data_IF_792238388428
#
_entry.id   IF_792238388428
#
_cell.length_a   1.000
_cell.length_b   1.000
_cell.length_c   1.000
_cell.angle_alpha   90.00
_cell.angle_beta   90.00
_cell.angle_gamma   90.00
#
_symmetry.space_group_name_H-M   'P 1'
#
loop_
_entity.id
_entity.type
_entity.pdbx_description
1 polymer ?
#
# COMPACT_ATOMS: atom_id res chain seq x y z
N UNK A 1 66.38 -0.71 -7.83
CA UNK A 1 65.97 -1.78 -7.24
C UNK A 1 64.86 -2.40 -7.28
N UNK A 2 64.65 -3.61 -7.63
CA UNK A 2 62.99 -4.40 -7.70
C UNK A 2 63.42 -5.59 -6.90
N UNK A 3 62.22 -5.88 -6.73
CA UNK A 3 61.87 -6.89 -6.26
C UNK A 3 60.48 -7.33 -5.80
N UNK A 4 59.27 -8.23 -6.35
CA UNK A 4 58.11 -8.67 -5.70
C UNK A 4 58.12 -9.17 -4.58
N UNK A 5 56.93 -9.50 -3.69
CA UNK A 5 56.57 -10.51 -3.11
C UNK A 5 55.11 -10.60 -2.37
N UNK A 6 54.06 -10.95 -2.44
CA UNK A 6 52.93 -11.29 -2.05
C UNK A 6 52.60 -12.54 -2.07
N UNK A 7 52.89 -13.26 -0.55
CA UNK A 7 52.66 -14.71 -0.57
C UNK A 7 50.85 -14.83 -0.68
N UNK A 8 50.78 -16.19 -0.59
CA UNK A 8 49.43 -16.35 -1.34
C UNK A 8 48.57 -17.02 -0.14
N UNK A 9 47.52 -16.01 -0.14
CA UNK A 9 46.31 -16.55 1.03
C UNK A 9 45.07 -16.83 1.08
N UNK A 10 44.60 -18.00 0.48
CA UNK A 10 42.93 -18.19 1.03
C UNK A 10 42.34 -17.79 -0.42
N UNK A 11 41.78 -19.04 -1.12
CA UNK A 11 40.59 -19.34 -2.17
C UNK A 11 39.91 -19.26 -1.15
N UNK A 12 38.72 -18.49 -0.67
CA UNK A 12 37.97 -18.55 0.12
C UNK A 12 36.39 -18.82 -0.83
N UNK A 13 36.50 -20.12 -1.80
CA UNK A 13 35.40 -20.21 -2.46
C UNK A 13 34.20 -20.78 -1.41
N UNK A 14 34.23 -19.24 -0.99
CA UNK A 14 32.31 -19.49 -0.56
C UNK A 14 31.42 -19.06 -1.60
N UNK A 15 30.74 -20.29 -1.53
CA UNK A 15 29.54 -20.14 -3.19
C UNK A 15 28.42 -19.19 -1.92
N UNK A 16 28.40 -17.54 -2.18
CA UNK A 16 27.63 -17.04 -1.62
C UNK A 16 26.68 -17.12 -2.12
N UNK A 17 25.65 -17.37 -0.89
CA UNK A 17 23.84 -17.09 -1.16
C UNK A 17 23.94 -15.65 -1.99
N UNK A 18 23.55 -15.62 -3.08
CA UNK A 18 23.45 -14.34 -3.75
C UNK A 18 22.13 -13.88 -3.72
N UNK A 19 21.77 -13.08 -2.09
CA UNK A 19 20.85 -12.48 -1.79
C UNK A 19 20.11 -11.86 -3.01
N UNK A 20 19.11 -12.12 -3.62
CA UNK A 20 18.31 -11.59 -4.63
C UNK A 20 18.41 -10.40 -3.83
N UNK A 21 18.44 -9.66 -5.14
CA UNK A 21 18.38 -7.84 -5.10
C UNK A 21 16.93 -7.51 -4.78
N UNK A 22 16.44 -7.68 -3.88
CA UNK A 22 15.71 -7.30 -3.21
C UNK A 22 15.19 -5.85 -3.50
N UNK A 23 15.07 -4.90 -4.21
CA UNK A 23 15.12 -3.72 -4.19
C UNK A 23 13.97 -3.41 -3.22
N UNK A 24 14.96 -2.44 -2.37
CA UNK A 24 14.22 -2.30 -0.80
C UNK A 24 13.26 -1.20 -0.99
N UNK A 25 12.19 -1.18 -1.22
CA UNK A 25 11.08 -0.14 -1.45
C UNK A 25 11.51 1.09 -0.10
N UNK A 26 12.47 1.83 -0.70
CA UNK A 26 12.52 2.92 0.43
C UNK A 26 11.62 4.03 0.02
N UNK A 27 10.52 4.09 -0.62
CA UNK A 27 9.29 4.89 -0.64
C UNK A 27 8.73 5.66 0.26
N UNK A 28 8.04 4.83 1.23
CA UNK A 28 7.99 4.86 2.76
C UNK A 28 8.95 5.74 3.46
N UNK A 29 10.17 5.52 3.39
CA UNK A 29 11.01 6.52 3.93
C UNK A 29 10.80 8.04 4.12
N UNK A 30 11.23 8.84 5.30
CA UNK A 30 10.87 9.72 5.70
C UNK A 30 11.73 10.88 6.13
N UNK A 31 12.20 11.74 5.52
CA UNK A 31 13.22 12.86 6.22
C UNK A 31 12.65 13.43 7.34
N UNK A 32 13.98 13.52 8.26
CA UNK A 32 13.32 14.48 9.33
C UNK A 32 13.01 16.25 9.20
N UNK A 33 12.04 16.69 8.96
CA UNK A 33 11.75 18.20 9.16
C UNK A 33 12.72 18.98 10.40
N UNK A 34 13.31 18.36 11.30
CA UNK A 34 14.26 19.28 12.45
C UNK A 34 15.26 19.15 12.28
N UNK A 35 16.04 18.00 11.52
CA UNK A 35 17.65 17.42 11.26
C UNK A 35 18.03 16.98 9.86
N UNK A 36 17.00 16.75 9.14
CA UNK A 36 17.11 16.48 7.50
C UNK A 36 17.77 14.75 7.81
N UNK A 37 17.67 14.56 8.39
CA UNK A 37 17.87 12.70 8.25
C UNK A 37 16.67 12.34 8.15
N UNK A 38 17.15 10.85 7.26
CA UNK A 38 16.27 10.14 6.29
C UNK A 38 16.13 8.64 7.19
N UNK A 39 15.11 8.40 7.40
CA UNK A 39 14.28 7.51 8.73
C UNK A 39 13.23 6.40 7.73
N UNK A 40 13.56 4.66 8.55
CA UNK A 40 12.87 4.00 7.37
C UNK A 40 11.21 4.39 7.80
N UNK A 41 10.81 4.15 6.81
CA UNK A 41 9.26 3.80 7.05
C UNK A 41 8.41 3.99 8.45
N UNK A 42 9.04 2.65 8.87
CA UNK A 42 8.59 2.14 9.84
C UNK A 42 8.42 2.82 11.41
N UNK A 43 9.50 3.72 11.49
CA UNK A 43 9.76 4.51 12.52
C UNK A 43 8.73 5.65 12.78
N UNK A 44 8.31 6.00 13.98
CA UNK A 44 7.49 7.37 14.29
C UNK A 44 8.20 8.13 14.84
N UNK A 45 9.76 8.00 15.05
CA UNK A 45 10.26 9.03 15.35
C UNK A 45 11.97 9.18 14.70
N UNK A 46 12.48 10.52 14.77
CA UNK A 46 13.41 10.30 14.11
C UNK A 46 14.39 9.45 15.03
N UNK A 47 15.66 8.61 14.20
CA UNK A 47 16.37 7.90 15.11
C UNK A 47 17.62 8.75 15.22
N UNK A 48 17.48 10.46 14.98
CA UNK A 48 18.76 11.13 15.38
C UNK A 48 18.79 12.19 16.27
N UNK A 49 17.54 12.73 15.76
CA UNK A 49 16.58 13.63 17.21
C UNK A 49 15.78 13.49 17.90
N UNK A 50 15.05 12.67 17.76
CA UNK A 50 13.93 11.90 18.13
C UNK A 50 12.54 12.68 18.55
N UNK A 51 12.51 13.69 16.82
CA UNK A 51 11.56 14.49 16.33
C UNK A 51 10.23 13.56 16.04
N UNK A 52 9.38 13.71 16.15
CA UNK A 52 8.13 12.57 15.63
C UNK A 52 8.06 12.76 14.02
N UNK A 53 7.92 11.73 13.61
CA UNK A 53 7.56 11.54 12.28
C UNK A 53 6.22 12.75 11.74
N UNK A 54 6.30 13.54 11.03
CA UNK A 54 5.41 14.06 9.76
C UNK A 54 4.49 13.34 9.65
N UNK A 55 2.67 14.13 10.12
CA UNK A 55 2.07 13.43 9.99
C UNK A 55 1.69 13.39 8.19
N UNK A 56 1.74 12.67 7.17
CA UNK A 56 2.19 12.74 5.72
C UNK A 56 0.45 13.09 5.77
N UNK A 57 0.21 14.28 4.55
CA UNK A 57 -1.09 15.19 4.34
C UNK A 57 -1.92 14.13 3.56
N UNK A 58 -1.30 12.67 2.98
CA UNK A 58 -2.10 11.68 2.40
C UNK A 58 -2.05 10.28 3.52
N UNK A 59 -1.77 10.63 4.34
CA UNK A 59 -2.26 9.59 5.66
C UNK A 59 -3.26 10.31 6.23
N UNK A 60 -4.77 10.46 5.18
CA UNK A 60 -6.12 10.25 5.47
C UNK A 60 -6.08 9.36 6.53
N UNK A 61 -6.88 9.82 7.76
CA UNK A 61 -7.06 8.56 8.28
C UNK A 61 -8.10 7.57 7.32
N UNK A 62 -7.49 6.67 7.53
CA UNK A 62 -8.14 5.21 7.00
C UNK A 62 -9.85 5.82 7.41
N UNK A 63 -10.78 6.31 6.63
CA UNK A 63 -11.47 6.50 7.27
C UNK A 63 -12.52 5.38 7.06
N UNK A 64 -12.28 4.63 8.38
CA UNK A 64 -12.61 2.86 8.62
C UNK A 64 -14.13 2.97 9.04
N UNK A 65 -14.35 4.42 8.73
CA UNK A 65 -15.94 4.52 9.08
C UNK A 65 -16.55 4.37 7.38
N UNK A 66 -16.17 5.56 6.67
CA UNK A 66 -16.33 5.60 5.34
C UNK A 66 -15.85 4.31 4.44
N UNK A 67 -14.65 3.00 4.87
CA UNK A 67 -14.55 2.14 4.18
C UNK A 67 -15.58 0.67 4.37
N UNK A 68 -15.81 1.19 5.52
CA UNK A 68 -17.01 0.21 6.13
C UNK A 68 -18.14 0.46 5.53
N UNK A 69 -18.54 1.24 5.65
CA UNK A 69 -19.89 1.81 4.75
C UNK A 69 -20.14 1.50 3.46
N UNK A 70 -18.83 1.50 2.88
CA UNK A 70 -18.59 1.29 1.35
C UNK A 70 -19.11 -0.26 1.05
N UNK A 71 -18.26 -0.94 2.02
CA UNK A 71 -18.23 -2.36 2.20
C UNK A 71 -19.46 -2.80 2.35
N UNK A 72 -20.16 -2.52 3.39
CA UNK A 72 -21.50 -2.70 3.50
C UNK A 72 -22.66 -2.10 2.29
N UNK A 73 -22.45 -1.07 2.03
CA UNK A 73 -23.19 -0.92 0.34
C UNK A 73 -23.02 -2.11 -0.25
N UNK A 74 -22.17 -2.49 -0.52
CA UNK A 74 -21.83 -3.61 -1.39
C UNK A 74 -22.37 -5.03 -0.91
N UNK A 75 -22.32 -5.36 0.18
CA UNK A 75 -23.07 -6.23 0.65
C UNK A 75 -24.05 -6.01 0.64
N UNK A 76 -25.10 -5.39 0.73
CA UNK A 76 -26.66 -5.06 0.90
C UNK A 76 -27.15 -5.17 -0.53
N UNK A 77 -26.36 -4.84 -1.25
CA UNK A 77 -26.81 -4.60 -2.95
C UNK A 77 -26.43 -6.09 -3.36
N UNK A 78 -25.98 -6.83 -3.26
CA UNK A 78 -25.72 -8.18 -3.27
C UNK A 78 -26.41 -9.17 -2.28
N UNK A 79 -27.58 -8.82 -1.37
CA UNK A 79 -28.74 -9.46 -0.64
C UNK A 79 -28.30 -10.40 0.31
N UNK A 80 -26.88 -9.70 1.18
CA UNK A 80 -26.45 -10.13 2.21
C UNK A 80 -27.24 -9.15 3.32
N UNK A 81 -27.99 -10.35 4.09
CA UNK A 81 -28.58 -9.38 4.91
C UNK A 81 -27.89 -8.67 6.43
N UNK A 82 -28.45 -7.91 6.57
CA UNK A 82 -27.79 -6.45 7.26
C UNK A 82 -26.66 -7.31 8.60
N UNK A 83 -27.69 -7.95 9.79
CA UNK A 83 -27.23 -8.99 10.59
C UNK A 83 -25.94 -9.67 10.11
N UNK A 84 -25.46 -10.17 9.10
CA UNK A 84 -24.52 -11.24 8.28
C UNK A 84 -23.90 -10.22 7.82
N UNK A 85 -23.48 -9.17 7.26
CA UNK A 85 -23.08 -8.35 6.15
C UNK A 85 -21.56 -7.41 6.95
N UNK A 86 -21.94 -7.45 8.50
CA UNK A 86 -20.78 -7.12 9.67
C UNK A 86 -19.86 -7.93 9.53
N UNK A 87 -19.72 -9.00 9.32
CA UNK A 87 -19.54 -10.31 9.47
C UNK A 87 -18.84 -10.72 8.23
N UNK A 88 -19.39 -10.54 7.10
CA UNK A 88 -18.97 -10.89 5.70
C UNK A 88 -17.98 -9.40 5.51
N UNK A 89 -18.36 -8.66 5.64
CA UNK A 89 -16.99 -7.49 4.95
C UNK A 89 -15.78 -7.72 5.92
N UNK A 90 -15.74 -8.31 6.79
CA UNK A 90 -14.49 -8.45 7.26
C UNK A 90 -14.08 -9.74 6.78
N UNK A 91 -14.27 -10.69 5.77
CA UNK A 91 -13.56 -11.76 5.20
C UNK A 91 -12.94 -10.97 3.88
N UNK A 92 -11.59 -11.59 4.20
CA UNK A 92 -10.86 -10.93 2.47
C UNK A 92 -10.34 -11.61 1.60
N UNK A 93 -11.89 -12.76 1.31
CA UNK A 93 -12.52 -13.06 -0.13
C UNK A 93 -13.85 -12.52 -0.21
N UNK A 94 -14.25 -11.76 0.27
CA UNK A 94 -15.39 -10.62 0.18
C UNK A 94 -14.12 -9.17 -0.96
N UNK A 95 -13.48 -8.99 -0.53
CA UNK A 95 -12.62 -8.04 -0.87
C UNK A 95 -12.89 -7.99 -2.82
N UNK A 96 -12.78 -9.41 -3.65
CA UNK A 96 -13.17 -9.53 -4.97
C UNK A 96 -14.73 -9.17 -5.13
N UNK A 97 -15.68 -9.73 -4.29
CA UNK A 97 -16.77 -9.02 -4.63
C UNK A 97 -17.55 -8.08 -4.79
N UNK A 98 -16.88 -6.74 -3.68
CA UNK A 98 -16.98 -5.69 -3.82
C UNK A 98 -16.31 -4.87 -5.19
N UNK A 99 -15.43 -5.49 -5.80
CA UNK A 99 -14.54 -4.97 -6.86
C UNK A 99 -15.69 -4.77 -8.02
N UNK A 100 -16.14 -5.97 -7.72
CA UNK A 100 -16.89 -7.04 -9.13
C UNK A 100 -18.01 -5.58 -9.21
N UNK A 101 -18.94 -5.45 -7.76
CA UNK A 101 -19.92 -4.37 -7.83
C UNK A 101 -19.37 -3.54 -7.92
N UNK A 102 -18.55 -2.36 -7.79
CA UNK A 102 -18.42 -1.28 -8.34
C UNK A 102 -18.29 -1.22 -9.52
N UNK A 103 -17.79 -2.44 -10.17
CA UNK A 103 -17.30 -2.22 -12.11
C UNK A 103 -19.08 -2.23 -12.30
N UNK A 104 -19.63 -2.86 -11.81
CA UNK A 104 -21.11 -2.88 -12.43
C UNK A 104 -21.70 -1.57 -12.19
N UNK A 105 -21.52 -0.93 -10.84
CA UNK A 105 -22.08 0.76 -10.73
C UNK A 105 -21.72 1.29 -11.88
N UNK A 106 -20.49 1.48 -11.89
CA UNK A 106 -19.67 2.83 -12.64
C UNK A 106 -20.41 1.88 -14.33
N UNK A 107 -19.96 1.02 -14.83
CA UNK A 107 -20.83 0.60 -16.11
C UNK A 107 -22.62 1.26 -16.22
N UNK A 108 -23.28 0.90 -15.29
CA UNK A 108 -24.81 1.15 -15.29
C UNK A 108 -24.55 2.66 -15.19
N UNK A 109 -24.04 3.60 -14.51
CA UNK A 109 -23.81 4.90 -14.72
C UNK A 109 -23.31 5.81 -15.63
N UNK A 110 -22.36 4.91 -16.21
CA UNK A 110 -22.24 5.17 -17.95
C UNK A 110 -23.23 5.32 -19.13
N UNK A 111 -23.36 3.84 -19.30
CA UNK A 111 -24.85 4.32 -19.54
C UNK A 111 -26.49 5.13 -19.25
N UNK A 112 -26.35 5.40 -17.90
CA UNK A 112 -27.36 6.21 -17.75
C UNK A 112 -27.04 7.58 -18.04
N UNK A 113 -25.38 7.95 -17.87
CA UNK A 113 -24.95 9.21 -18.98
C UNK A 113 -25.28 9.23 -19.88
N UNK A 114 -24.59 8.05 -20.73
CA UNK A 114 -24.61 8.52 -22.17
C UNK A 114 -26.33 8.85 -22.77
N UNK A 115 -27.19 7.95 -21.95
CA UNK A 115 -28.98 8.18 -22.34
C UNK A 115 -29.26 9.70 -22.00
N UNK A 116 -28.70 10.13 -21.09
CA UNK A 116 -28.52 11.69 -20.60
C UNK A 116 -27.88 12.37 -21.62
N UNK A 117 -27.03 12.32 -21.98
CA UNK A 117 -26.64 13.04 -23.01
C UNK A 117 -27.06 12.87 -24.71
N UNK A 118 -27.65 11.98 -24.95
CA UNK A 118 -28.62 12.10 -25.73
C UNK A 118 -29.89 12.94 -25.93
N UNK A 119 -30.40 12.98 -24.47
CA UNK A 119 -31.55 13.71 -24.30
C UNK A 119 -31.37 15.36 -24.14
N UNK A 120 -29.85 15.64 -24.32
CA UNK A 120 -29.24 16.93 -24.45
C UNK A 120 -29.01 17.30 -25.20
N UNK A 121 -29.07 16.57 -26.52
CA UNK A 121 -28.73 16.83 -27.98
C UNK A 121 -30.41 17.15 -28.43
#
# INVERSE_FOLDING_TARGET
DGGRGPGPGGKGQGKGWQRPQVEEDTSKDWECDKCGSRNFAKRAECFKCRAPRPRPPDEEPRDLRAERERKLKAAYAMGIDPEHAETVIMDPRFADSIEQYERMQKAQEGQQQAVQQQYQQ
#
